data_IF_394021390208
#
_entry.id   IF_394021390208
#
_cell.length_a   1.000
_cell.length_b   1.000
_cell.length_c   1.000
_cell.angle_alpha   90.00
_cell.angle_beta   90.00
_cell.angle_gamma   90.00
#
_symmetry.space_group_name_H-M   'P 1'
#
loop_
_entity.id
_entity.type
_entity.pdbx_description
1 polymer ?
#
# COMPACT_ATOMS: atom_id res chain seq x y z
N UNK A 1 15.16 3.93 -4.28
CA UNK A 1 13.29 3.58 -5.06
C UNK A 1 12.34 3.05 -4.40
N UNK A 2 12.61 2.16 -3.20
CA UNK A 2 11.42 1.57 -1.82
C UNK A 2 10.48 3.76 -1.57
N UNK A 3 12.07 3.78 -1.11
CA UNK A 3 11.62 5.39 -0.18
C UNK A 3 10.57 5.79 -1.55
N UNK A 4 10.90 6.25 -2.77
CA UNK A 4 10.80 6.85 -3.52
C UNK A 4 8.96 6.30 -4.18
N UNK A 5 9.05 4.90 -4.19
CA UNK A 5 7.76 4.18 -4.05
C UNK A 5 6.90 4.62 -2.95
N UNK A 6 7.05 4.72 -2.14
CA UNK A 6 6.48 4.95 -0.34
C UNK A 6 5.51 6.38 -0.16
N UNK A 7 6.75 7.58 -0.73
CA UNK A 7 5.93 8.86 -1.16
C UNK A 7 5.04 8.70 -2.40
N UNK A 8 5.52 8.16 -3.09
CA UNK A 8 4.30 8.45 -4.68
C UNK A 8 3.29 7.81 -4.48
N UNK A 9 3.34 6.45 -3.83
CA UNK A 9 2.00 5.58 -3.21
C UNK A 9 0.87 6.70 -2.36
N UNK A 10 1.49 6.82 -1.51
CA UNK A 10 0.88 8.00 -0.40
C UNK A 10 0.28 9.19 -1.07
N UNK A 11 1.12 9.55 -1.92
CA UNK A 11 0.36 11.04 -2.78
C UNK A 11 0.02 10.59 -3.81
N UNK A 12 -0.20 9.27 -4.62
CA UNK A 12 -1.14 8.97 -5.66
C UNK A 12 -2.85 8.65 -4.54
N UNK A 13 -2.44 7.80 -3.64
CA UNK A 13 -3.65 7.08 -2.83
C UNK A 13 -4.28 8.77 -2.34
N UNK A 14 -3.65 9.54 -1.76
CA UNK A 14 -4.58 10.83 -1.44
C UNK A 14 -5.11 11.56 -2.39
N UNK A 15 -3.90 12.07 -3.47
CA UNK A 15 -5.24 12.40 -4.60
C UNK A 15 -6.52 11.68 -5.30
N UNK A 16 -6.65 10.44 -5.27
CA UNK A 16 -7.18 9.25 -5.23
C UNK A 16 -8.55 9.75 -4.79
N UNK A 17 -8.17 9.53 -3.82
CA UNK A 17 -9.14 9.60 -2.34
C UNK A 17 -10.15 11.47 -2.56
N UNK A 18 -8.73 12.23 -3.11
CA UNK A 18 -9.19 13.73 -3.34
C UNK A 18 -10.35 13.82 -4.50
N UNK A 19 -10.05 13.25 -5.27
CA UNK A 19 -10.84 13.30 -6.76
C UNK A 19 -12.13 12.21 -6.48
N UNK A 20 -12.17 10.94 -5.99
CA UNK A 20 -13.02 10.94 -5.72
C UNK A 20 -13.72 10.18 -4.09
N UNK A 21 -13.50 9.70 -3.49
CA UNK A 21 -14.05 8.50 -2.94
C UNK A 21 -13.18 8.07 -1.46
N UNK A 22 -12.72 7.62 -0.16
CA UNK A 22 -12.19 6.74 0.51
C UNK A 22 -12.34 5.15 -0.12
N UNK A 23 -13.77 4.83 -0.17
CA UNK A 23 -14.09 3.63 -0.82
C UNK A 23 -13.57 3.61 -2.00
N UNK A 24 -13.65 4.37 -3.05
CA UNK A 24 -13.49 3.97 -4.50
C UNK A 24 -12.00 3.88 -4.51
N UNK A 25 -11.19 4.60 -4.15
CA UNK A 25 -9.66 4.99 -3.94
C UNK A 25 -9.47 3.28 -3.36
N UNK A 26 -9.31 3.15 -2.46
CA UNK A 26 -9.32 1.70 -1.93
C UNK A 26 -9.53 0.27 -2.94
N UNK A 27 -10.90 0.24 -3.03
CA UNK A 27 -11.12 -0.79 -4.63
C UNK A 27 -9.99 -0.50 -5.53
N UNK A 28 -9.74 0.20 -5.99
CA UNK A 28 -8.48 1.02 -7.07
C UNK A 28 -7.15 0.57 -6.65
N UNK A 29 -6.90 0.37 -5.43
CA UNK A 29 -5.98 0.05 -5.22
C UNK A 29 -5.66 -1.51 -4.59
N UNK A 30 -6.53 -2.32 -4.27
CA UNK A 30 -6.50 -3.63 -4.54
C UNK A 30 -6.63 -4.32 -5.72
N UNK A 31 -6.70 -3.10 -6.74
CA UNK A 31 -6.34 -4.14 -8.38
C UNK A 31 -4.65 -3.91 -8.31
N UNK A 32 -4.13 -3.90 -7.19
CA UNK A 32 -2.43 -3.77 -6.85
C UNK A 32 -2.19 -5.81 -6.77
N UNK A 33 -3.35 -6.21 -6.48
CA UNK A 33 -3.13 -7.79 -5.99
C UNK A 33 -3.10 -8.47 -7.40
N UNK A 34 -3.96 -7.81 -8.53
CA UNK A 34 -3.91 -8.58 -10.41
C UNK A 34 -2.47 -7.83 -10.46
N UNK A 35 -1.84 -6.86 -10.75
CA UNK A 35 -0.70 -6.44 -11.11
C UNK A 35 0.18 -7.77 -10.37
N UNK A 36 0.60 -7.50 -9.29
CA UNK A 36 1.39 -8.31 -8.60
C UNK A 36 1.16 -10.20 -8.59
N UNK A 37 -0.04 -10.43 -8.78
CA UNK A 37 0.04 -11.38 -9.62
C UNK A 37 0.28 -12.00 -10.84
N UNK A 38 0.30 -10.96 -12.07
CA UNK A 38 0.64 -10.95 -13.59
C UNK A 38 1.90 -11.18 -12.92
N UNK A 39 2.78 -10.15 -12.83
CA UNK A 39 3.88 -9.84 -12.24
C UNK A 39 4.79 -11.03 -11.91
N UNK A 40 4.52 -11.80 -10.64
CA UNK A 40 4.97 -13.07 -10.21
C UNK A 40 4.41 -14.07 -11.32
N UNK A 41 3.69 -14.69 -12.22
CA UNK A 41 3.41 -15.64 -12.82
C UNK A 41 4.07 -14.72 -14.20
N UNK A 42 4.50 -13.99 -14.82
CA UNK A 42 5.58 -13.89 -15.53
C UNK A 42 7.23 -13.78 -15.40
N UNK A 43 7.66 -13.57 -14.62
CA UNK A 43 8.60 -13.79 -14.17
C UNK A 43 9.06 -15.58 -13.55
N UNK A 44 7.73 -15.95 -12.53
CA UNK A 44 8.02 -17.46 -12.39
C UNK A 44 7.60 -18.38 -13.59
N UNK A 45 7.46 -17.68 -14.72
CA UNK A 45 6.98 -18.87 -15.78
C UNK A 45 5.99 -19.26 -15.41
N UNK A 46 5.08 -19.54 -14.76
CA UNK A 46 4.17 -20.12 -14.44
C UNK A 46 2.79 -19.55 -14.58
N UNK A 47 1.64 -20.86 -14.57
CA UNK A 47 0.40 -20.50 -13.87
C UNK A 47 -0.39 -19.75 -12.69
N UNK A 48 -1.12 -19.12 -12.90
CA UNK A 48 -1.72 -18.55 -11.50
C UNK A 48 -1.85 -19.99 -11.13
N UNK A 49 -1.70 -20.09 -9.48
CA UNK A 49 -2.65 -21.47 -8.74
C UNK A 49 -4.00 -21.14 -8.78
N UNK A 50 -5.00 -21.97 -8.70
CA UNK A 50 -6.22 -21.75 -8.39
C UNK A 50 -6.85 -20.89 -7.51
N UNK A 51 -6.16 -21.17 -6.11
CA UNK A 51 -6.49 -20.99 -5.15
C UNK A 51 -6.01 -19.13 -5.27
N UNK A 52 -4.64 -18.79 -5.01
CA UNK A 52 -4.34 -17.54 -5.74
C UNK A 52 -5.08 -16.85 -6.55
N UNK A 53 -5.92 -17.38 -7.75
CA UNK A 53 -6.78 -16.45 -8.03
C UNK A 53 -8.21 -16.47 -7.68
N UNK A 54 -8.67 -17.30 -6.74
CA UNK A 54 -10.55 -17.28 -5.85
C UNK A 54 -9.78 -16.45 -5.19
N UNK A 55 -8.79 -16.34 -4.54
CA UNK A 55 -8.51 -15.29 -3.30
C UNK A 55 -8.19 -13.97 -4.11
N UNK A 56 -7.37 -13.68 -4.89
CA UNK A 56 -8.03 -12.26 -5.39
C UNK A 56 -9.29 -11.82 -5.98
N UNK A 57 -9.82 -12.94 -6.21
CA UNK A 57 -11.51 -12.72 -6.77
C UNK A 57 -12.25 -12.46 -5.28
N UNK A 58 -12.26 -12.64 -4.56
CA UNK A 58 -12.74 -13.14 -3.11
C UNK A 58 -12.58 -11.41 -2.96
N UNK A 59 -11.28 -10.99 -2.43
CA UNK A 59 -11.28 -9.92 -2.19
C UNK A 59 -11.20 -8.41 -2.99
N UNK A 60 -11.24 -8.53 -4.25
CA UNK A 60 -11.53 -7.49 -5.24
C UNK A 60 -13.23 -7.36 -4.65
N UNK A 61 -13.94 -8.77 -4.91
CA UNK A 61 -15.12 -8.52 -4.47
C UNK A 61 -16.07 -8.46 -3.29
N UNK A 62 -15.02 -8.52 -2.59
CA UNK A 62 -15.52 -8.09 -0.78
C UNK A 62 -14.97 -6.47 -0.62
N UNK A 63 -14.00 -6.26 -1.34
CA UNK A 63 -13.57 -4.60 -1.24
C UNK A 63 -14.82 -3.63 -1.93
N UNK A 64 -15.21 -4.76 -2.73
CA UNK A 64 -16.13 -4.02 -3.71
C UNK A 64 -17.33 -3.44 -2.76
N UNK A 65 -18.05 -4.74 -2.72
CA UNK A 65 -19.10 -4.84 -1.82
C UNK A 65 -19.03 -3.96 -0.51
N UNK A 66 -17.69 -3.66 0.22
CA UNK A 66 -17.63 -2.89 1.16
C UNK A 66 -17.99 -1.34 0.88
N UNK A 67 -17.12 -1.08 -0.37
CA UNK A 67 -16.76 0.33 -0.91
C UNK A 67 -17.77 0.78 -1.28
N UNK A 68 -18.87 0.14 -1.70
CA UNK A 68 -20.42 0.95 -2.48
C UNK A 68 -21.25 0.66 -1.33
N UNK A 69 -21.57 -0.37 -0.35
CA UNK A 69 -22.40 -0.84 0.11
C UNK A 69 -23.56 -1.55 -0.43
N UNK A 70 -22.83 -2.15 -1.63
CA UNK A 70 -23.96 -2.98 -2.55
C UNK A 70 -24.72 -2.14 -3.43
N UNK A 71 -24.26 -0.89 -3.92
CA UNK A 71 -24.97 -0.19 -4.65
C UNK A 71 -23.85 0.34 -5.78
N UNK A 72 -23.63 -0.24 -6.81
CA UNK A 72 -22.30 0.20 -7.72
C UNK A 72 -22.26 1.67 -8.48
N UNK A 73 -23.72 2.51 -8.37
CA UNK A 73 -24.25 3.78 -8.78
C UNK A 73 -23.52 4.44 -7.77
N UNK A 74 -23.33 4.48 -6.87
CA UNK A 74 -22.57 5.09 -5.62
C UNK A 74 -20.74 5.50 -6.15
N UNK A 75 -20.51 4.26 -6.73
CA UNK A 75 -18.92 5.07 -7.53
C UNK A 75 -18.57 6.33 -8.24
N UNK A 76 -18.52 7.40 -7.61
CA UNK A 76 -18.37 8.87 -8.29
C UNK A 76 -17.04 8.63 -8.44
N UNK A 77 -16.42 8.02 -9.87
CA UNK A 77 -15.18 7.76 -10.75
C UNK A 77 -15.15 9.23 -11.67
N UNK A 78 -14.23 10.03 -11.13
CA UNK A 78 -13.62 10.58 -12.36
C UNK A 78 -12.80 9.71 -13.09
N UNK A 79 -12.26 10.69 -14.53
CA UNK A 79 -11.01 10.50 -15.42
C UNK A 79 -10.27 10.50 -14.50
N UNK A 80 -9.86 11.55 -13.95
CA UNK A 80 -8.20 11.65 -13.33
C UNK A 80 -7.81 10.99 -11.90
N UNK A 81 -9.40 10.86 -11.04
CA UNK A 81 -9.42 9.62 -10.26
C UNK A 81 -9.23 8.36 -10.48
N UNK A 82 -9.97 8.16 -11.64
CA UNK A 82 -9.61 6.72 -11.94
C UNK A 82 -7.51 6.11 -12.58
N UNK A 83 -7.08 7.55 -12.94
CA UNK A 83 -5.54 7.41 -13.37
C UNK A 83 -4.71 7.57 -11.87
N UNK A 84 -5.57 8.48 -11.35
CA UNK A 84 -4.60 8.37 -9.82
C UNK A 84 -4.20 6.88 -8.91
N UNK A 85 -5.98 6.37 -8.92
CA UNK A 85 -5.73 4.97 -8.27
C UNK A 85 -5.22 4.15 -9.17
N UNK A 86 -5.14 3.98 -10.49
CA UNK A 86 -4.64 2.90 -11.22
C UNK A 86 -3.19 2.90 -10.69
N UNK A 87 -2.37 4.41 -10.71
CA UNK A 87 -1.06 4.78 -10.82
C UNK A 87 -0.79 4.33 -9.23
N UNK A 88 -1.46 4.79 -8.53
CA UNK A 88 -1.37 4.07 -6.61
C UNK A 88 -1.51 2.47 -6.68
N UNK A 89 -2.22 1.70 -7.53
CA UNK A 89 -2.29 0.27 -7.57
C UNK A 89 -1.08 -0.30 -8.28
N UNK A 90 -0.27 0.50 -9.22
CA UNK A 90 0.59 0.08 -9.75
C UNK A 90 1.72 0.47 -8.85
N UNK A 91 2.33 1.80 -8.18
CA UNK A 91 3.04 1.74 -7.00
C UNK A 91 2.96 0.66 -6.28
N UNK A 92 1.77 0.62 -5.24
CA UNK A 92 1.85 -0.33 -4.60
C UNK A 92 2.44 -1.82 -4.63
N UNK A 93 1.71 -2.21 -6.27
CA UNK A 93 2.92 -3.43 -6.40
C UNK A 93 4.46 -3.46 -6.30
N UNK A 94 4.42 -2.37 -7.29
CA UNK A 94 5.79 -2.21 -7.44
C UNK A 94 6.50 -2.40 -5.99
N UNK A 95 6.21 -1.70 -4.47
CA UNK A 95 6.40 -1.76 -3.20
C UNK A 95 6.40 -3.10 -2.81
N UNK A 96 5.51 -4.13 -3.07
CA UNK A 96 5.47 -5.77 -2.61
C UNK A 96 6.89 -6.62 -3.15
N UNK A 97 6.89 -6.33 -4.34
CA UNK A 97 7.56 -7.07 -5.75
C UNK A 97 9.13 -6.50 -5.41
N UNK A 98 9.78 -5.21 -5.63
CA UNK A 98 10.87 -4.99 -5.58
C UNK A 98 11.87 -5.09 -4.12
N UNK A 99 11.02 -5.09 -2.74
CA UNK A 99 11.91 -5.27 -2.02
C UNK A 99 11.86 -7.19 -1.54
N UNK A 100 11.09 -7.65 -1.94
CA UNK A 100 10.68 -8.95 -2.04
C UNK A 100 12.08 -9.63 -2.57
N UNK A 101 12.88 -9.07 -3.51
CA UNK A 101 14.48 -9.35 -4.15
C UNK A 101 15.21 -9.25 -3.05
N UNK A 102 15.52 -8.17 -2.40
CA UNK A 102 16.30 -7.74 -1.56
C UNK A 102 16.02 -8.46 -0.15
N UNK A 103 14.83 -8.25 0.50
CA UNK A 103 14.59 -9.23 1.54
C UNK A 103 15.50 -10.43 1.87
N UNK A 104 15.46 -10.99 1.33
CA UNK A 104 16.55 -12.15 1.96
C UNK A 104 17.62 -12.22 2.22
N UNK A 105 18.28 -10.73 1.52
CA UNK A 105 19.81 -10.51 1.70
C UNK A 105 19.88 -9.64 2.59
N UNK A 106 18.97 -9.23 2.92
CA UNK A 106 19.19 -7.69 4.07
C UNK A 106 18.60 -8.32 5.17
N UNK A 107 17.36 -8.48 5.04
CA UNK A 107 16.36 -8.98 6.08
C UNK A 107 15.35 -7.49 6.35
N UNK A 108 14.28 -7.88 6.55
CA UNK A 108 13.23 -7.23 6.85
C UNK A 108 13.37 -6.32 7.59
N UNK A 109 13.89 -5.64 8.83
CA UNK A 109 14.24 -4.28 9.69
C UNK A 109 14.60 -3.44 8.77
N UNK A 110 16.18 -4.08 7.97
CA UNK A 110 16.91 -2.82 7.68
C UNK A 110 16.33 -2.45 6.15
N UNK A 111 15.88 -3.14 5.35
CA UNK A 111 15.13 -3.11 4.28
C UNK A 111 14.10 -1.98 4.69
N UNK A 112 13.17 -2.04 5.85
CA UNK A 112 11.44 -1.26 5.90
C UNK A 112 12.41 0.05 6.86
N UNK A 113 13.83 0.12 7.47
CA UNK A 113 14.17 1.04 8.28
C UNK A 113 14.70 1.87 7.28
N UNK A 114 15.92 1.58 6.09
CA UNK A 114 16.15 2.71 5.32
C UNK A 114 15.60 2.93 4.43
N UNK A 115 14.28 2.67 4.50
CA UNK A 115 13.34 2.88 3.13
C UNK A 115 12.29 3.89 4.09
N UNK A 116 11.98 3.86 4.92
CA UNK A 116 11.49 4.84 6.24
C UNK A 116 12.24 6.30 6.74
N UNK A 117 13.33 5.87 6.77
CA UNK A 117 14.44 6.85 6.75
C UNK A 117 14.43 8.01 5.38
N UNK A 118 14.52 7.22 4.21
CA UNK A 118 14.91 8.00 3.27
C UNK A 118 13.70 8.56 2.76
N UNK A 119 12.68 7.91 2.83
CA UNK A 119 10.81 8.55 2.50
C UNK A 119 10.75 9.73 3.19
N UNK A 120 11.81 9.70 4.53
CA UNK A 120 10.92 11.00 5.64
C UNK A 120 12.27 11.80 5.73
N UNK A 121 13.19 11.54 5.33
CA UNK A 121 14.04 12.62 4.79
C UNK A 121 13.02 13.76 3.63
N UNK A 122 13.29 13.01 2.44
CA UNK A 122 12.39 13.47 1.40
C UNK A 122 11.58 14.38 1.76
N UNK A 123 10.38 13.63 2.47
CA UNK A 123 9.14 14.27 2.70
C UNK A 123 9.28 15.67 3.47
N UNK A 124 10.64 15.80 4.27
CA UNK A 124 10.72 16.81 5.07
C UNK A 124 11.05 17.92 4.28
N UNK A 125 12.21 17.52 3.11
CA UNK A 125 12.56 18.46 2.29
C UNK A 125 11.22 19.15 1.40
N UNK A 126 10.34 18.22 1.11
CA UNK A 126 8.98 19.04 0.10
C UNK A 126 8.28 19.47 0.73
N UNK A 127 7.61 18.82 1.61
CA UNK A 127 6.38 19.19 3.03
C UNK A 127 6.88 19.98 3.87
N UNK A 128 8.18 20.28 4.45
CA UNK A 128 8.24 21.54 5.28
C UNK A 128 7.61 21.38 6.36
N UNK A 129 7.26 20.36 7.29
CA UNK A 129 6.17 19.84 8.08
C UNK A 129 6.39 21.08 9.73
N UNK A 130 7.69 21.74 9.30
CA UNK A 130 7.63 22.63 10.64
C UNK A 130 7.10 23.87 10.72
N UNK A 131 7.08 23.70 9.17
CA UNK A 131 6.16 25.58 8.12
C UNK A 131 4.86 25.50 8.90
N UNK A 132 4.08 24.51 8.95
CA UNK A 132 2.77 24.42 9.73
C UNK A 132 2.59 22.93 11.00
N UNK A 133 3.51 23.24 11.75
CA UNK A 133 3.22 22.33 13.24
C UNK A 133 1.98 22.80 13.73
N UNK A 134 1.18 22.52 13.98
CA UNK A 134 0.11 22.14 15.14
C UNK A 134 0.71 21.76 16.57
N UNK A 135 0.47 22.46 16.97
CA UNK A 135 0.43 23.17 18.75
C UNK A 135 0.07 21.37 19.15
N UNK A 136 0.74 20.54 19.13
CA UNK A 136 0.16 19.25 19.39
C UNK A 136 0.69 19.57 21.33
N UNK A 137 -0.36 18.61 22.08
CA UNK A 137 -0.51 18.53 23.46
C UNK A 137 0.60 16.92 23.76
N UNK A 138 0.60 17.47 25.04
CA UNK A 138 1.55 16.32 25.11
C UNK A 138 0.90 14.41 25.27
N UNK A 139 -0.77 14.44 25.02
CA UNK A 139 -1.11 13.18 24.92
C UNK A 139 -0.94 13.08 22.89
N UNK A 140 -0.91 14.28 22.22
CA UNK A 140 -1.01 14.51 20.66
C UNK A 140 0.81 13.82 20.76
N UNK A 141 1.54 13.99 21.16
CA UNK A 141 2.91 14.12 20.65
C UNK A 141 3.23 12.10 21.43
N UNK A 142 2.47 11.81 22.21
CA UNK A 142 2.53 10.49 22.87
C UNK A 142 1.72 9.41 21.64
N UNK A 143 0.74 9.84 21.54
CA UNK A 143 -0.06 9.23 20.49
C UNK A 143 0.57 8.91 19.01
N UNK A 144 0.74 10.21 18.78
CA UNK A 144 1.63 10.20 17.04
C UNK A 144 3.30 9.56 17.06
N UNK A 145 3.99 9.37 18.55
CA UNK A 145 4.86 8.20 18.71
C UNK A 145 4.05 6.93 18.60
N UNK A 146 3.38 6.74 19.61
CA UNK A 146 3.00 5.25 18.96
C UNK A 146 2.00 5.00 17.99
N UNK A 147 1.66 5.25 17.21
CA UNK A 147 1.25 5.56 15.57
C UNK A 147 2.44 5.42 14.50
N UNK A 148 3.71 6.08 14.77
CA UNK A 148 4.77 5.75 14.19
C UNK A 148 5.47 4.88 14.01
N UNK A 149 5.63 4.32 15.08
CA UNK A 149 6.66 3.00 16.03
C UNK A 149 5.75 1.94 15.56
N UNK A 150 4.42 1.85 16.46
CA UNK A 150 3.56 0.78 16.33
C UNK A 150 2.56 0.24 14.86
N UNK A 151 1.84 1.48 14.61
CA UNK A 151 1.43 1.42 13.47
C UNK A 151 1.74 1.44 11.82
N UNK A 152 3.05 2.21 12.13
CA UNK A 152 3.94 2.34 11.02
C UNK A 152 5.00 1.23 10.97
N UNK A 153 6.16 1.44 11.52
CA UNK A 153 7.18 1.02 11.20
C UNK A 153 7.26 -0.75 11.62
N UNK A 154 6.71 -1.40 12.77
CA UNK A 154 6.28 -2.81 13.46
C UNK A 154 5.28 -3.29 11.69
N UNK A 155 4.29 -2.39 11.62
CA UNK A 155 3.10 -2.94 10.69
C UNK A 155 3.73 -3.45 9.65
N UNK A 156 5.16 -2.12 8.70
CA UNK A 156 5.82 -2.68 7.72
C UNK A 156 6.85 -3.71 7.79
N UNK A 157 6.94 -3.77 9.00
CA UNK A 157 8.07 -5.21 9.00
C UNK A 157 8.02 -6.45 9.25
N UNK A 158 6.32 -6.51 9.81
CA UNK A 158 5.75 -7.42 9.78
C UNK A 158 4.90 -7.98 8.26
N UNK A 159 4.97 -6.94 7.53
CA UNK A 159 4.55 -7.48 6.25
C UNK A 159 5.53 -7.61 5.73
N UNK A 160 6.14 -6.89 5.49
CA UNK A 160 7.69 -7.26 4.91
C UNK A 160 8.30 -8.91 4.82
N UNK A 161 8.16 -9.26 6.75
CA UNK A 161 8.71 -10.65 6.72
C UNK A 161 7.59 -11.42 6.65
N UNK A 162 6.32 -11.54 6.36
CA UNK A 162 5.57 -11.90 5.51
C UNK A 162 5.55 -12.10 4.11
N UNK A 163 5.93 -10.57 3.51
CA UNK A 163 6.58 -10.88 2.47
C UNK A 163 7.86 -11.86 1.85
N UNK A 164 8.30 -11.97 3.01
CA UNK A 164 10.20 -13.11 2.68
C UNK A 164 9.42 -14.61 2.93
N UNK A 165 8.44 -14.71 3.68
CA UNK A 165 8.17 -16.13 4.19
C UNK A 165 6.89 -16.73 3.14
N UNK A 166 6.16 -15.72 2.73
CA UNK A 166 4.83 -16.90 2.23
C UNK A 166 4.50 -16.25 0.46
N UNK A 167 5.54 -15.06 0.31
CA UNK A 167 5.82 -14.45 -1.11
C UNK A 167 5.12 -13.59 -1.15
N UNK A 168 5.20 -12.63 -1.89
CA UNK A 168 4.11 -11.07 -2.29
C UNK A 168 2.77 -11.31 -2.28
N UNK A 169 2.58 -12.42 -3.39
CA UNK A 169 0.95 -12.77 -3.26
C UNK A 169 0.48 -12.68 -2.38
N UNK A 170 0.53 -13.77 -1.35
CA UNK A 170 -0.14 -14.43 -0.71
C UNK A 170 -0.43 -13.53 0.80
N UNK A 171 0.95 -12.58 1.04
CA UNK A 171 1.05 -11.56 2.01
C UNK A 171 0.09 -10.38 1.46
N UNK A 172 0.19 -9.86 0.12
CA UNK A 172 -1.04 -8.70 -0.21
C UNK A 172 -1.85 -9.24 0.03
N UNK A 173 -2.62 -10.54 -0.08
CA UNK A 173 -4.17 -10.92 -0.08
C UNK A 173 -4.18 -10.43 1.46
N UNK A 174 -3.49 -11.36 2.55
CA UNK A 174 -3.60 -10.63 3.56
C UNK A 174 -3.43 -9.43 4.30
N UNK A 175 -2.99 -8.85 3.22
CA UNK A 175 -2.93 -7.14 3.89
C UNK A 175 -4.25 -6.40 3.59
N UNK A 176 -4.91 -6.88 2.74
CA UNK A 176 -6.85 -7.05 2.44
C UNK A 176 -7.46 -6.86 3.26
N UNK A 177 -7.37 -7.23 4.22
CA UNK A 177 -7.90 -7.75 5.44
C UNK A 177 -7.99 -6.29 6.03
N UNK A 178 -7.50 -5.38 6.08
CA UNK A 178 -7.55 -3.91 6.70
C UNK A 178 -8.13 -2.69 6.80
N UNK A 179 -8.82 -3.02 5.40
CA UNK A 179 -10.21 -2.02 5.51
C UNK A 179 -11.20 -2.10 6.62
#
# INVERSE_FOLDING_TARGET
>A
FTAFGLLFNQFCYLSAVRLTNAGTATVLQCLQLVIIMGYTCVIDCRMPRTREAIGIGLALGGTFLIATGGDPTSLNISPLGLAAGLMCAVSAACMAVIPAKILPEYGSPIVTGSAMLTAGVVSCVFVQPWAHMPVLDAAGVEALAVFVVIGSFFAYMLYMQGVKDIGSVRASLIGTVEP
#
